data_IF_343690984461
#
_entry.id   IF_343690984461
#
_cell.length_a   1.000
_cell.length_b   1.000
_cell.length_c   1.000
_cell.angle_alpha   90.00
_cell.angle_beta   90.00
_cell.angle_gamma   90.00
#
_symmetry.space_group_name_H-M   'P 1'
#
loop_
_entity.id
_entity.type
_entity.pdbx_description
1 polymer ?
#
# COMPACT_ATOMS: atom_id res chain seq x y z
N UNK A 1 -2.00 17.72 7.99
CA UNK A 1 -2.37 16.98 7.08
C UNK A 1 -1.89 16.39 5.95
N UNK A 2 -1.39 17.87 4.81
CA UNK A 2 -0.43 17.84 3.76
C UNK A 2 0.66 17.03 3.76
N UNK A 3 1.43 16.94 4.30
CA UNK A 3 2.48 15.81 4.61
C UNK A 3 2.65 14.69 4.70
N UNK A 4 1.18 13.92 5.74
CA UNK A 4 1.08 12.78 5.87
C UNK A 4 0.28 12.56 4.58
N UNK A 5 -0.19 12.84 4.07
CA UNK A 5 -0.83 12.67 2.81
C UNK A 5 -0.28 12.45 0.98
N UNK A 6 1.14 13.16 1.51
CA UNK A 6 2.18 12.80 0.41
C UNK A 6 3.07 11.33 1.03
N UNK A 7 3.36 11.77 2.33
CA UNK A 7 4.35 10.86 2.85
C UNK A 7 3.94 8.83 2.71
N UNK A 8 2.69 9.15 3.02
CA UNK A 8 1.84 7.55 3.30
C UNK A 8 2.07 6.42 1.74
N UNK A 9 1.32 7.23 0.93
CA UNK A 9 1.25 6.67 -1.15
C UNK A 9 3.22 6.64 -1.04
N UNK A 10 3.76 7.80 -0.75
CA UNK A 10 5.55 7.83 -1.08
C UNK A 10 5.94 6.23 -0.72
N UNK A 11 5.59 6.11 0.58
CA UNK A 11 6.16 4.92 1.35
C UNK A 11 5.77 3.81 1.44
N UNK A 12 4.54 3.54 1.08
CA UNK A 12 3.89 2.17 0.71
C UNK A 12 4.43 2.09 -1.27
N UNK A 13 4.67 2.69 -2.15
CA UNK A 13 5.16 2.94 -3.18
C UNK A 13 6.47 1.97 -3.37
N UNK A 14 7.00 3.24 -2.86
CA UNK A 14 8.43 2.55 -2.28
C UNK A 14 8.76 1.55 -1.82
N UNK A 15 8.34 0.96 -1.50
CA UNK A 15 8.00 -0.61 -0.57
C UNK A 15 7.68 -1.60 -1.76
N UNK A 16 6.81 -1.57 -2.31
CA UNK A 16 5.91 -2.33 -3.48
C UNK A 16 7.08 -2.34 -5.07
N UNK A 17 7.85 -1.17 -5.01
CA UNK A 17 9.08 -1.38 -5.87
C UNK A 17 9.91 -1.79 -5.26
N UNK A 18 10.52 -2.16 -3.94
CA UNK A 18 11.48 -2.84 -3.66
C UNK A 18 10.77 -4.60 -3.87
N UNK A 19 9.87 -4.73 -3.28
CA UNK A 19 8.83 -6.17 -3.23
C UNK A 19 9.32 -6.86 -4.68
N UNK A 20 8.81 -5.96 -5.92
CA UNK A 20 8.88 -6.12 -7.18
C UNK A 20 10.21 -6.41 -7.68
N UNK A 21 10.97 -5.58 -7.01
CA UNK A 21 12.67 -6.37 -7.57
C UNK A 21 13.36 -7.29 -7.44
N UNK A 22 12.82 -7.61 -5.91
CA UNK A 22 13.61 -8.74 -5.21
C UNK A 22 12.55 -9.88 -6.24
N UNK A 23 11.34 -10.03 -6.45
CA UNK A 23 10.43 -10.83 -7.12
C UNK A 23 10.99 -11.62 -8.49
N UNK A 24 11.45 -9.78 -9.21
CA UNK A 24 12.24 -10.43 -10.46
C UNK A 24 13.96 -10.73 -10.39
N UNK A 25 13.96 -10.52 -9.26
CA UNK A 25 15.41 -11.46 -9.14
C UNK A 25 15.20 -12.77 -8.29
N UNK A 26 14.76 -13.24 -7.95
CA UNK A 26 14.35 -14.52 -7.62
C UNK A 26 13.67 -15.25 -8.50
N UNK A 27 12.66 -14.83 -9.34
CA UNK A 27 12.28 -15.79 -10.40
C UNK A 27 12.80 -15.39 -11.67
N UNK A 28 13.60 -15.70 -12.15
CA UNK A 28 14.13 -15.28 -13.43
C UNK A 28 13.44 -15.57 -14.81
N UNK A 29 12.43 -15.27 -14.89
CA UNK A 29 11.97 -15.48 -16.19
C UNK A 29 11.17 -14.29 -16.55
N UNK A 30 11.54 -14.53 -18.12
CA UNK A 30 10.89 -13.54 -18.41
C UNK A 30 9.36 -12.91 -19.09
N UNK A 31 8.78 -14.19 -18.32
CA UNK A 31 7.09 -13.46 -18.56
C UNK A 31 6.90 -12.76 -17.05
N UNK A 32 7.52 -13.47 -16.51
CA UNK A 32 7.04 -12.53 -15.15
C UNK A 32 8.14 -11.40 -15.24
N UNK A 33 9.21 -10.74 -15.83
CA UNK A 33 9.88 -9.74 -15.79
C UNK A 33 8.81 -8.57 -16.58
N UNK A 34 8.14 -9.29 -17.35
CA UNK A 34 6.90 -8.55 -18.12
C UNK A 34 5.29 -7.83 -17.31
N UNK A 35 5.38 -9.02 -16.58
CA UNK A 35 4.28 -8.80 -15.44
C UNK A 35 4.57 -7.90 -14.14
N UNK A 36 6.16 -8.03 -14.02
CA UNK A 36 6.58 -6.98 -13.29
C UNK A 36 6.68 -5.84 -13.34
N UNK A 37 6.98 -5.19 -14.82
CA UNK A 37 6.92 -3.82 -15.11
C UNK A 37 5.55 -3.24 -15.51
N UNK A 38 4.35 -4.13 -15.63
CA UNK A 38 3.39 -3.80 -15.99
C UNK A 38 2.33 -3.15 -14.34
N UNK A 39 2.79 -4.38 -13.59
CA UNK A 39 1.80 -3.83 -11.90
C UNK A 39 3.29 -2.96 -11.03
N UNK A 40 4.76 -2.47 -11.88
CA UNK A 40 5.45 -1.42 -11.59
C UNK A 40 5.09 -0.14 -11.87
N UNK A 41 4.60 -0.77 -13.48
CA UNK A 41 4.13 1.02 -13.95
C UNK A 41 2.46 1.16 -13.30
N UNK A 42 1.19 0.35 -12.90
CA UNK A 42 0.27 0.60 -12.41
C UNK A 42 0.77 1.14 -11.01
N UNK A 43 1.99 0.77 -10.17
CA UNK A 43 2.22 1.55 -8.65
C UNK A 43 2.25 2.88 -9.35
N UNK A 44 3.53 3.12 -9.81
CA UNK A 44 4.09 4.51 -9.88
C UNK A 44 2.77 5.61 -10.93
N UNK A 45 2.08 4.80 -11.39
CA UNK A 45 0.85 5.75 -11.89
C UNK A 45 -0.16 6.13 -10.62
N UNK A 46 -0.47 5.01 -9.71
CA UNK A 46 -1.07 5.01 -8.80
C UNK A 46 -0.84 6.33 -8.17
N UNK A 47 0.41 6.33 -7.96
CA UNK A 47 1.39 6.91 -6.89
C UNK A 47 1.05 8.54 -7.68
N UNK A 48 1.85 8.57 -8.95
CA UNK A 48 1.47 10.11 -9.11
C UNK A 48 -0.13 10.97 -9.21
N UNK A 49 -1.36 9.51 -9.52
CA UNK A 49 -2.55 10.41 -9.94
C UNK A 49 -2.77 11.13 -8.13
N UNK A 50 -2.51 9.96 -7.08
CA UNK A 50 -2.73 10.56 -5.78
C UNK A 50 -1.68 11.75 -5.33
N UNK A 51 -0.54 11.90 -5.81
CA UNK A 51 0.00 12.99 -5.33
C UNK A 51 -0.21 14.38 -6.25
N UNK A 52 -0.63 14.35 -7.76
CA UNK A 52 -1.60 15.23 -7.98
C UNK A 52 -2.63 15.70 -7.68
N UNK A 53 -3.73 14.97 -7.32
CA UNK A 53 -5.00 15.27 -6.93
C UNK A 53 -4.76 15.98 -5.13
N UNK A 54 -3.99 15.34 -4.37
CA UNK A 54 -3.22 15.92 -3.47
C UNK A 54 -3.29 17.72 -3.59
N UNK A 55 -2.96 17.81 -4.62
CA UNK A 55 -2.09 18.94 -4.50
C UNK A 55 -3.68 19.90 -5.08
N UNK A 56 -4.29 19.49 -6.08
CA UNK A 56 -5.72 19.83 -6.62
C UNK A 56 -6.95 19.60 -6.13
N UNK A 57 -6.94 18.87 -4.76
CA UNK A 57 -7.86 18.86 -4.49
C UNK A 57 -8.73 20.00 -3.75
N UNK A 58 -7.82 21.23 -2.94
CA UNK A 58 -8.77 22.31 -2.40
C UNK A 58 -8.74 24.04 -3.52
N UNK A 59 -9.57 24.26 -3.99
CA UNK A 59 -9.30 25.79 -4.88
C UNK A 59 -9.84 26.73 -3.95
N UNK A 60 -8.80 27.90 -3.77
CA UNK A 60 -7.08 28.29 -4.29
C UNK A 60 -6.30 26.82 -3.64
N UNK A 61 -5.19 26.52 -4.06
CA UNK A 61 -4.20 25.94 -3.55
C UNK A 61 -3.45 26.02 -2.15
N UNK A 62 -3.94 27.40 -1.21
CA UNK A 62 -3.03 27.79 -0.64
C UNK A 62 -4.13 27.33 0.86
N UNK A 63 -5.47 26.82 0.55
CA UNK A 63 -6.73 26.73 0.88
C UNK A 63 -6.56 24.94 1.92
N UNK A 64 -5.09 24.26 0.44
CA UNK A 64 -4.79 23.06 1.59
C UNK A 64 -4.36 23.28 3.06
N UNK A 65 -3.72 24.45 3.12
CA UNK A 65 -2.82 24.69 4.93
C UNK A 65 -3.61 25.88 5.32
N UNK A 66 -4.47 27.11 4.44
CA UNK A 66 -4.80 28.16 5.18
C UNK A 66 -6.14 27.65 5.00
N UNK A 67 -6.60 27.27 5.92
CA UNK A 67 -8.32 27.14 6.06
C UNK A 67 -9.16 28.67 6.85
N UNK A 68 -8.12 29.32 7.61
CA UNK A 68 -8.68 30.13 8.68
C UNK A 68 -8.43 31.21 7.71
N UNK A 69 -7.85 31.99 6.89
CA UNK A 69 -7.82 33.28 6.46
C UNK A 69 -8.39 33.14 4.69
N UNK A 70 -7.98 32.17 4.29
CA UNK A 70 -8.58 31.69 2.64
C UNK A 70 -10.21 31.36 2.77
N UNK A 71 -10.87 31.98 1.96
CA UNK A 71 -12.26 31.53 1.49
C UNK A 71 -12.05 30.63 0.40
N UNK A 72 -11.99 29.21 0.56
CA UNK A 72 -12.30 28.10 -0.40
C UNK A 72 -12.89 26.93 -0.55
N UNK A 73 -13.18 25.85 -1.46
CA UNK A 73 -13.84 24.44 -1.57
C UNK A 73 -13.01 23.78 -1.89
N UNK A 74 -13.27 22.74 -1.36
CA UNK A 74 -12.29 21.45 -1.26
C UNK A 74 -13.52 20.48 -2.16
N UNK A 75 -12.29 19.52 -3.05
CA UNK A 75 -13.51 18.54 -3.79
C UNK A 75 -13.91 17.15 -2.51
N UNK A 76 -14.65 16.51 -2.85
CA UNK A 76 -15.14 15.23 -1.79
C UNK A 76 -13.57 14.63 -1.04
N UNK A 77 -13.07 14.89 0.20
CA UNK A 77 -11.82 14.40 0.77
C UNK A 77 -11.85 12.84 1.09
N UNK A 78 -13.67 12.68 1.58
CA UNK A 78 -14.04 11.10 2.23
C UNK A 78 -13.72 10.23 0.56
N UNK A 79 -14.08 10.79 -0.44
CA UNK A 79 -14.30 10.00 -1.42
C UNK A 79 -12.97 9.67 -2.09
N UNK A 80 -12.21 10.70 -1.79
CA UNK A 80 -10.58 10.74 -2.16
C UNK A 80 -9.61 9.71 -1.32
N UNK A 81 -9.86 9.53 -0.35
CA UNK A 81 -9.47 8.97 0.96
C UNK A 81 -9.94 7.48 0.61
N UNK A 82 -11.35 7.34 0.51
CA UNK A 82 -11.56 5.76 -0.01
C UNK A 82 -11.44 5.35 -1.46
N UNK A 83 -11.44 5.87 -2.32
CA UNK A 83 -10.75 5.45 -3.71
C UNK A 83 -9.34 4.97 -3.80
N UNK A 84 -8.39 6.06 -2.45
CA UNK A 84 -7.20 6.27 -2.48
C UNK A 84 -6.71 4.47 -1.89
N UNK A 85 -7.34 4.40 -0.83
CA UNK A 85 -7.09 3.27 -0.06
C UNK A 85 -7.80 1.72 -0.62
N UNK A 86 -8.73 2.06 -0.85
CA UNK A 86 -9.24 0.83 -2.44
C UNK A 86 -8.37 0.05 -3.23
N UNK A 87 -7.71 1.41 -4.12
CA UNK A 87 -6.73 1.13 -5.31
C UNK A 87 -5.26 0.21 -4.44
N UNK A 88 -4.93 1.42 -3.56
CA UNK A 88 -3.84 0.71 -2.48
C UNK A 88 -4.34 -0.67 -2.45
N UNK A 89 -5.09 -0.92 -1.57
CA UNK A 89 -5.28 -2.78 -0.99
C UNK A 89 -5.23 -3.34 -2.50
N UNK A 90 -6.43 -2.99 -3.72
CA UNK A 90 -6.21 -3.95 -4.95
C UNK A 90 -5.02 -3.86 -5.15
N UNK A 91 -3.42 -3.16 -5.32
CA UNK A 91 -2.10 -3.36 -5.90
C UNK A 91 -1.54 -4.66 -4.90
N UNK A 92 -1.78 -4.04 -3.56
CA UNK A 92 -1.08 -4.83 -2.65
C UNK A 92 -1.29 -6.22 -2.32
N UNK A 93 -2.54 -6.27 -2.59
CA UNK A 93 -3.52 -7.95 -3.53
C UNK A 93 -2.34 -8.91 -4.55
N UNK A 94 -2.40 -7.81 -5.48
CA UNK A 94 -1.86 -8.23 -7.14
C UNK A 94 -0.59 -8.34 -6.39
N UNK A 95 0.42 -7.94 -5.58
CA UNK A 95 1.58 -8.15 -5.55
C UNK A 95 2.48 -9.15 -4.55
N UNK A 96 0.76 -9.44 -3.74
CA UNK A 96 1.01 -10.82 -2.61
C UNK A 96 0.46 -11.83 -3.79
N UNK A 97 -0.17 -12.05 -4.70
CA UNK A 97 -1.04 -12.97 -5.31
C UNK A 97 0.07 -13.51 -6.51
N UNK A 98 1.34 -12.50 -6.87
CA UNK A 98 1.59 -12.52 -7.97
C UNK A 98 3.14 -13.96 -8.26
N UNK A 99 3.63 -14.10 -6.97
CA UNK A 99 4.82 -14.95 -7.07
C UNK A 99 3.83 -16.71 -6.50
N UNK A 100 2.33 -16.60 -6.08
CA UNK A 100 2.33 -17.70 -5.61
C UNK A 100 1.66 -18.87 -6.90
N UNK A 101 1.33 -18.77 -7.88
CA UNK A 101 1.07 -19.50 -9.40
C UNK A 101 2.27 -20.44 -9.29
N UNK A 102 3.70 -19.53 -9.61
CA UNK A 102 4.84 -19.93 -9.21
C UNK A 102 5.39 -21.19 -8.43
N UNK A 103 4.81 -20.51 -7.36
CA UNK A 103 5.42 -21.57 -6.11
C UNK A 103 4.60 -22.33 -6.41
N UNK A 104 3.35 -22.47 -6.45
CA UNK A 104 2.51 -23.95 -6.81
C UNK A 104 2.72 -24.95 -7.50
N UNK A 105 3.78 -24.51 -8.54
CA UNK A 105 4.30 -25.13 -9.61
C UNK A 105 5.58 -25.93 -9.38
N UNK A 106 6.09 -25.71 -8.42
CA UNK A 106 8.01 -25.69 -8.16
C UNK A 106 8.02 -26.66 -6.78
N UNK A 107 8.11 -27.88 -7.14
CA UNK A 107 8.32 -28.96 -5.79
C UNK A 107 10.15 -28.24 -5.06
N UNK A 108 8.94 -28.00 -4.08
CA UNK A 108 9.71 -27.20 -3.00
C UNK A 108 9.69 -27.60 -1.56
N UNK A 109 11.16 -27.83 -0.76
CA UNK A 109 11.17 -28.75 0.46
C UNK A 109 10.38 -28.13 1.76
N UNK A 110 10.07 -28.94 2.14
CA UNK A 110 8.96 -28.84 3.17
C UNK A 110 9.65 -27.06 4.28
N UNK A 111 10.69 -27.17 4.69
CA UNK A 111 11.69 -25.62 5.09
C UNK A 111 10.94 -24.70 4.08
N UNK A 112 11.20 -24.11 2.74
CA UNK A 112 10.94 -23.60 2.32
C UNK A 112 9.47 -23.31 2.19
N UNK A 113 8.64 -24.46 2.39
CA UNK A 113 7.35 -24.18 1.84
C UNK A 113 6.48 -23.64 3.15
N UNK A 114 7.42 -24.11 4.75
CA UNK A 114 6.68 -23.01 5.95
C UNK A 114 7.43 -21.64 5.91
N UNK A 115 8.29 -20.98 5.12
CA UNK A 115 9.38 -19.94 4.81
C UNK A 115 8.07 -19.13 4.13
N UNK A 116 7.77 -19.57 2.69
CA UNK A 116 6.42 -19.13 2.17
C UNK A 116 4.60 -18.96 2.55
N UNK A 117 4.20 -19.70 3.39
CA UNK A 117 3.15 -19.79 3.99
C UNK A 117 3.54 -18.07 4.88
N UNK A 118 4.43 -18.23 6.05
CA UNK A 118 4.25 -17.25 6.34
C UNK A 118 4.89 -15.81 5.89
N UNK A 119 5.57 -15.90 4.56
CA UNK A 119 5.73 -14.67 3.87
C UNK A 119 4.33 -14.49 3.34
N UNK A 120 3.15 -15.54 2.97
CA UNK A 120 1.96 -15.49 2.62
C UNK A 120 0.87 -15.01 3.74
N UNK A 121 0.88 -15.33 4.90
CA UNK A 121 0.23 -14.73 5.87
C UNK A 121 0.63 -13.57 6.41
N UNK A 122 1.88 -13.14 6.19
CA UNK A 122 1.65 -11.69 6.55
C UNK A 122 1.48 -10.90 5.45
N UNK A 123 1.44 -10.79 4.28
CA UNK A 123 0.97 -10.51 3.39
C UNK A 123 -0.45 -10.23 3.41
N UNK A 124 -1.25 -11.50 3.94
CA UNK A 124 -2.61 -11.68 3.97
C UNK A 124 -3.02 -10.09 4.95
N UNK A 125 -2.11 -10.41 6.29
CA UNK A 125 -2.68 -9.54 7.50
C UNK A 125 -2.74 -8.29 6.96
N UNK A 126 -1.23 -7.38 6.13
CA UNK A 126 -1.49 -6.01 5.98
C UNK A 126 -2.52 -5.74 4.78
N UNK A 127 -2.79 -7.06 4.25
CA UNK A 127 -4.47 -6.67 3.38
C UNK A 127 -5.50 -6.54 4.29
N UNK A 128 -5.51 -7.79 5.48
CA UNK A 128 -6.65 -6.98 6.24
C UNK A 128 -6.85 -5.71 7.29
N UNK A 129 -5.29 -5.46 7.34
CA UNK A 129 -5.35 -3.99 8.10
C UNK A 129 -5.58 -2.99 6.88
N UNK A 130 -5.63 -3.05 5.86
CA UNK A 130 -5.65 -2.07 4.89
C UNK A 130 -7.09 -2.12 4.67
N UNK A 131 -7.74 -3.32 4.86
CA UNK A 131 -9.32 -3.26 5.14
C UNK A 131 -9.77 -2.69 6.25
N UNK A 132 -9.81 -2.87 7.05
CA UNK A 132 -9.56 -1.95 8.48
C UNK A 132 -9.82 -0.81 8.51
N UNK A 133 -9.11 -0.31 7.72
CA UNK A 133 -8.57 1.30 7.12
C UNK A 133 -9.89 1.62 6.31
N UNK A 134 -10.14 0.98 4.98
CA UNK A 134 -11.21 1.48 4.24
C UNK A 134 -12.48 1.52 5.35
N UNK A 135 -12.78 0.52 5.85
CA UNK A 135 -14.07 0.30 6.54
C UNK A 135 -14.62 1.72 7.96
N UNK A 136 -12.53 1.95 8.47
CA UNK A 136 -13.01 3.12 9.24
C UNK A 136 -13.13 4.46 8.79
N UNK A 137 -12.60 4.53 7.60
CA UNK A 137 -12.91 5.92 6.92
C UNK A 137 -14.60 6.19 6.43
N UNK A 138 -15.09 4.84 5.76
CA UNK A 138 -16.31 4.85 5.88
C UNK A 138 -17.66 4.93 6.83
N UNK A 139 -16.73 5.06 7.75
CA UNK A 139 -17.74 4.80 9.22
C UNK A 139 -16.89 6.42 10.09
N UNK A 140 -16.68 7.18 9.62
CA UNK A 140 -16.52 8.39 10.27
C UNK A 140 -17.75 8.81 10.66
N UNK A 141 -17.79 8.63 11.97
CA UNK A 141 -19.18 9.88 12.75
C UNK A 141 -17.93 10.87 13.53
N UNK A 142 -18.82 11.58 12.86
CA UNK A 142 -17.97 12.94 13.62
C UNK A 142 -18.25 13.32 14.71
N UNK A 143 -18.81 12.32 15.70
CA UNK A 143 -19.08 12.70 17.30
C UNK A 143 -18.02 12.01 18.19
N UNK A 144 -17.00 11.54 17.62
CA UNK A 144 -15.70 11.24 18.54
C UNK A 144 -14.68 10.65 17.14
N UNK A 145 -14.25 12.18 16.94
CA UNK A 145 -13.29 12.16 15.62
C UNK A 145 -11.91 12.03 16.54
N UNK A 146 -11.87 11.96 17.71
CA UNK A 146 -10.45 11.31 18.77
C UNK A 146 -10.26 10.22 18.48
N UNK A 147 -11.29 9.14 18.54
CA UNK A 147 -10.81 7.71 18.47
C UNK A 147 -10.29 7.40 17.40
N UNK A 148 -11.29 7.64 16.21
CA UNK A 148 -11.23 7.38 14.62
C UNK A 148 -9.73 7.21 14.23
N UNK A 149 -9.35 9.21 14.85
CA UNK A 149 -8.10 9.50 14.35
C UNK A 149 -6.70 8.76 14.72
N UNK A 150 -6.85 8.53 15.91
CA UNK A 150 -5.68 7.82 16.45
C UNK A 150 -5.68 6.42 15.54
N UNK A 151 -6.69 5.84 15.99
CA UNK A 151 -6.74 4.55 15.13
C UNK A 151 -6.20 4.20 13.47
N UNK A 152 -6.55 5.51 13.29
CA UNK A 152 -6.39 5.29 11.65
C UNK A 152 -4.76 5.73 11.22
N UNK A 153 -4.37 6.31 12.48
CA UNK A 153 -2.48 7.06 12.49
C UNK A 153 -2.02 6.10 12.69
N UNK A 154 -2.71 5.39 13.77
CA UNK A 154 -1.75 3.55 14.08
C UNK A 154 -1.59 2.75 12.46
N UNK A 155 -2.97 2.48 11.89
CA UNK A 155 -2.92 1.98 11.00
C UNK A 155 -2.00 2.04 9.48
N UNK A 156 -2.58 3.36 9.51
CA UNK A 156 -1.78 3.90 8.61
C UNK A 156 -0.29 4.22 8.40
N UNK A 157 0.55 3.83 9.83
CA UNK A 157 1.81 4.04 10.31
C UNK A 157 2.39 2.44 10.48
N UNK A 158 1.38 1.72 10.60
CA UNK A 158 2.03 0.51 10.49
C UNK A 158 2.13 -0.82 9.19
N UNK A 159 1.09 -0.29 8.16
CA UNK A 159 1.02 -0.86 7.23
C UNK A 159 2.37 -0.64 6.46
N UNK A 160 3.18 0.22 5.96
CA UNK A 160 4.59 0.77 5.53
C UNK A 160 5.73 -0.15 6.15
N UNK A 161 5.57 -0.42 7.50
CA UNK A 161 6.74 -1.17 8.29
C UNK A 161 6.47 -2.46 8.07
N UNK A 162 5.54 -3.21 8.24
CA UNK A 162 4.51 -4.35 8.09
C UNK A 162 5.27 -4.93 6.31
N UNK A 163 5.08 -4.33 5.79
CA UNK A 163 5.34 -3.73 4.11
C UNK A 163 6.99 -4.16 3.86
N UNK A 164 7.52 -3.54 4.63
CA UNK A 164 8.94 -3.41 4.77
C UNK A 164 9.77 -4.86 5.46
N UNK A 165 8.74 -5.41 6.35
CA UNK A 165 10.00 -6.58 6.71
C UNK A 165 8.90 -7.37 5.91
N UNK A 166 7.48 -7.56 5.88
CA UNK A 166 7.67 -8.48 4.49
C UNK A 166 8.81 -8.85 3.30
N UNK A 167 8.77 -7.30 2.71
CA UNK A 167 10.19 -7.60 1.96
C UNK A 167 11.26 -7.80 1.68
N UNK A 168 12.01 -8.29 3.47
CA UNK A 168 12.72 -9.11 4.03
C UNK A 168 12.84 -9.96 4.08
N UNK A 169 11.87 -10.59 4.10
CA UNK A 169 11.32 -11.83 4.57
C UNK A 169 11.80 -12.99 3.58
N UNK A 170 11.91 -12.77 2.45
CA UNK A 170 12.28 -14.27 1.39
C UNK A 170 14.22 -13.86 1.59
N UNK A 171 14.61 -13.03 2.32
CA UNK A 171 16.49 -12.63 1.89
C UNK A 171 16.68 -13.57 3.35
N UNK A 172 15.42 -13.47 4.49
CA UNK A 172 15.74 -13.80 5.28
C UNK A 172 15.48 -15.69 5.69
N UNK A 173 15.49 -16.65 4.59
CA UNK A 173 15.20 -17.47 4.22
C UNK A 173 16.90 -18.60 4.39
N UNK A 174 16.65 -19.44 5.42
CA UNK A 174 18.32 -20.11 6.02
C UNK A 174 18.71 -20.94 5.29
N UNK A 175 19.75 -20.13 5.03
CA UNK A 175 20.93 -20.83 4.03
C UNK A 175 21.93 -22.08 4.88
N UNK A 176 20.61 -22.81 5.04
CA UNK A 176 20.37 -24.13 6.24
C UNK A 176 19.46 -25.70 5.96
#
# INVERSE_FOLDING_TARGET
>A
IVVATLLWPTANTLVKISMLHLYKTLFRNKKMDYVVYMVGALTVSYWLATVITAFTICRPFAYNWNKITIAGRCGDIVAYYLSTAILNLLIDVVIVALPLPILWGLQMNIARKISLTFIFSMGALICGISMVRCYAINNLNFSDVTYHVVLDTVVTALEPVLGVINACLPLLQPVL
#
